data_IF_629928778321
#
_entry.id   IF_629928778321
#
_cell.length_a   1.000
_cell.length_b   1.000
_cell.length_c   1.000
_cell.angle_alpha   90.00
_cell.angle_beta   90.00
_cell.angle_gamma   90.00
#
_symmetry.space_group_name_H-M   'P 1'
#
loop_
_entity.id
_entity.type
_entity.pdbx_description
1 polymer ?
#
# COMPACT_ATOMS: atom_id res chain seq x y z
N UNK A 1 -54.26 -40.98 -4.72
CA UNK A 1 -53.77 -40.04 -4.77
C UNK A 1 -52.65 -39.50 -3.58
N UNK A 2 -51.09 -38.99 -4.66
CA UNK A 2 -50.40 -38.35 -4.29
C UNK A 2 -50.23 -37.22 -4.49
N UNK A 3 -50.05 -36.08 -3.73
CA UNK A 3 -49.65 -34.84 -3.93
C UNK A 3 -48.91 -34.50 -4.68
N UNK A 4 -48.66 -33.55 -5.87
CA UNK A 4 -47.14 -33.74 -6.89
C UNK A 4 -46.59 -32.63 -5.44
N UNK A 5 -45.63 -33.04 -5.03
CA UNK A 5 -44.10 -32.25 -4.57
C UNK A 5 -43.51 -31.33 -5.37
N UNK A 6 -43.83 -30.06 -5.22
CA UNK A 6 -42.84 -28.94 -6.21
C UNK A 6 -41.74 -29.14 -6.96
N UNK A 7 -41.24 -29.08 -7.86
CA UNK A 7 -40.25 -29.64 -8.33
C UNK A 7 -39.08 -27.99 -7.57
N UNK A 8 -38.33 -28.55 -6.84
CA UNK A 8 -37.16 -27.63 -6.01
C UNK A 8 -35.50 -28.00 -7.35
N UNK A 9 -35.72 -26.96 -7.89
CA UNK A 9 -34.44 -27.60 -9.00
C UNK A 9 -33.11 -26.14 -8.51
N UNK A 10 -32.05 -26.92 -8.34
CA UNK A 10 -30.67 -25.79 -8.75
C UNK A 10 -30.81 -24.69 -7.77
N UNK A 11 -28.99 -24.51 -6.83
CA UNK A 11 -29.05 -24.25 -5.57
C UNK A 11 -29.79 -23.27 -5.89
N UNK A 12 -30.64 -22.62 -4.20
CA UNK A 12 -30.81 -21.51 -4.33
C UNK A 12 -30.19 -20.24 -4.15
N UNK A 13 -30.05 -19.31 -4.46
CA UNK A 13 -29.62 -18.29 -4.21
C UNK A 13 -29.09 -17.99 -2.80
N UNK A 14 -27.54 -18.26 -1.81
CA UNK A 14 -27.34 -18.53 -0.69
C UNK A 14 -27.90 -17.45 -0.33
N UNK A 15 -27.36 -16.05 -0.86
CA UNK A 15 -28.02 -14.64 0.00
C UNK A 15 -29.49 -14.46 0.05
N UNK A 16 -29.96 -14.05 -1.28
CA UNK A 16 -31.58 -14.03 -1.53
C UNK A 16 -32.48 -15.16 -1.34
N UNK A 17 -33.18 -14.85 -0.68
CA UNK A 17 -34.27 -15.89 -0.29
C UNK A 17 -35.87 -14.79 -0.27
N UNK A 18 -36.63 -15.60 -1.34
CA UNK A 18 -38.06 -15.06 -1.03
C UNK A 18 -38.72 -14.91 -0.46
N UNK A 19 -38.53 -15.85 0.58
CA UNK A 19 -39.17 -16.03 2.11
C UNK A 19 -38.20 -16.48 3.32
N UNK A 20 -38.09 -16.11 4.32
CA UNK A 20 -37.15 -16.74 5.21
C UNK A 20 -37.19 -17.78 5.61
N UNK A 21 -36.29 -18.67 5.98
CA UNK A 21 -36.44 -20.24 6.66
C UNK A 21 -37.21 -20.12 7.90
N UNK A 22 -38.11 -21.21 7.84
CA UNK A 22 -38.90 -21.56 8.80
C UNK A 22 -37.97 -21.29 10.53
N UNK A 23 -36.64 -21.48 10.59
CA UNK A 23 -36.00 -21.19 11.95
C UNK A 23 -35.35 -20.37 11.69
N UNK A 24 -35.79 -19.15 11.02
CA UNK A 24 -34.81 -17.68 10.52
C UNK A 24 -35.42 -17.16 11.97
N UNK A 25 -36.17 -17.50 12.85
CA UNK A 25 -37.02 -16.43 13.60
C UNK A 25 -36.22 -17.05 15.13
N UNK A 26 -35.91 -16.06 16.12
CA UNK A 26 -35.47 -16.73 17.15
C UNK A 26 -36.32 -17.13 18.04
N UNK A 27 -35.75 -18.58 18.12
CA UNK A 27 -36.21 -19.54 19.07
C UNK A 27 -37.42 -18.62 20.53
N UNK A 28 -38.44 -18.92 20.45
CA UNK A 28 -39.00 -18.03 21.52
C UNK A 28 -39.29 -19.06 22.79
N UNK A 29 -38.81 -18.57 23.67
CA UNK A 29 -39.09 -19.34 24.91
C UNK A 29 -40.31 -18.30 25.80
N UNK A 30 -41.36 -18.75 26.18
CA UNK A 30 -42.05 -17.93 26.67
C UNK A 30 -41.75 -17.27 27.99
N UNK A 31 -40.71 -18.00 28.89
CA UNK A 31 -40.16 -17.50 30.11
C UNK A 31 -38.99 -16.92 29.81
N UNK A 32 -38.70 -16.32 28.75
CA UNK A 32 -37.43 -15.16 28.43
C UNK A 32 -38.10 -13.82 28.02
N UNK A 33 -38.29 -13.08 29.04
CA UNK A 33 -38.78 -11.45 29.34
C UNK A 33 -37.74 -11.35 28.66
N UNK A 34 -36.57 -11.10 28.49
CA UNK A 34 -35.16 -10.29 28.06
C UNK A 34 -35.05 -10.56 26.88
N UNK A 35 -35.77 -11.43 25.76
CA UNK A 35 -35.20 -12.22 24.79
C UNK A 35 -35.05 -10.86 23.75
N UNK A 36 -36.09 -10.38 23.27
CA UNK A 36 -35.76 -8.36 22.87
C UNK A 36 -34.82 -7.64 22.97
N UNK A 37 -34.68 -8.05 24.09
CA UNK A 37 -33.37 -6.57 25.08
C UNK A 37 -32.21 -7.13 24.38
N UNK A 38 -32.02 -8.46 24.44
CA UNK A 38 -30.54 -9.13 24.25
C UNK A 38 -30.52 -9.17 22.55
N UNK A 39 -31.64 -9.73 21.99
CA UNK A 39 -31.21 -9.64 20.59
C UNK A 39 -30.89 -8.07 20.16
N UNK A 40 -31.35 -7.37 20.69
CA UNK A 40 -31.46 -5.82 20.13
C UNK A 40 -29.69 -5.75 20.61
N UNK A 41 -29.41 -5.14 21.76
CA UNK A 41 -28.02 -5.52 22.10
C UNK A 41 -26.99 -6.45 21.97
N UNK A 42 -27.20 -7.16 20.89
CA UNK A 42 -26.14 -8.00 20.24
C UNK A 42 -25.63 -7.63 18.74
N UNK A 43 -27.42 -7.00 18.35
CA UNK A 43 -27.23 -6.43 16.92
C UNK A 43 -27.02 -4.70 16.62
N UNK A 44 -26.67 -4.23 17.66
CA UNK A 44 -26.58 -2.99 17.83
C UNK A 44 -24.85 -3.23 18.44
N UNK A 45 -24.39 -4.04 19.12
CA UNK A 45 -22.75 -4.20 19.34
C UNK A 45 -22.10 -4.29 18.32
N UNK A 46 -20.96 -3.61 18.35
CA UNK A 46 -19.93 -3.57 16.81
C UNK A 46 -19.05 -4.83 17.17
N UNK A 47 -19.01 -6.12 17.47
CA UNK A 47 -18.73 -7.05 17.61
C UNK A 47 -19.97 -8.30 16.27
N UNK A 48 -20.82 -7.46 16.24
CA UNK A 48 -21.88 -8.00 14.98
C UNK A 48 -21.90 -7.14 13.67
N UNK A 49 -20.55 -6.25 13.37
CA UNK A 49 -20.54 -5.24 12.03
C UNK A 49 -20.01 -6.03 11.48
N UNK A 50 -19.86 -6.82 10.11
CA UNK A 50 -19.18 -7.23 9.22
C UNK A 50 -17.86 -6.76 9.12
N UNK A 51 -16.76 -7.21 9.13
CA UNK A 51 -15.50 -6.48 9.18
C UNK A 51 -15.27 -5.84 8.14
N UNK A 52 -15.26 -6.00 7.06
CA UNK A 52 -15.41 -5.17 5.78
C UNK A 52 -15.90 -3.67 5.84
N UNK A 53 -17.05 -3.58 6.43
CA UNK A 53 -17.59 -2.63 6.38
C UNK A 53 -17.29 -1.50 8.41
N UNK A 54 -16.74 -2.63 9.36
CA UNK A 54 -16.23 -2.34 10.52
C UNK A 54 -15.30 -1.17 10.34
N UNK A 55 -14.74 -0.10 9.85
CA UNK A 55 -13.77 0.89 10.28
C UNK A 55 -12.80 0.79 11.24
N UNK A 56 -13.54 1.00 12.44
CA UNK A 56 -12.55 0.84 13.34
C UNK A 56 -11.83 -0.49 13.81
N UNK A 57 -12.35 -1.56 13.41
CA UNK A 57 -11.57 -2.72 13.04
C UNK A 57 -10.61 -2.41 12.02
N UNK A 58 -10.43 -2.38 11.22
CA UNK A 58 -9.69 -2.49 10.11
C UNK A 58 -8.84 -1.50 10.11
N UNK A 59 -8.83 -0.45 11.37
CA UNK A 59 -8.01 0.88 11.58
C UNK A 59 -7.12 0.18 12.75
N UNK A 60 -7.53 -0.99 13.39
CA UNK A 60 -6.95 -1.18 14.37
C UNK A 60 -5.39 -1.65 14.42
N UNK A 61 -4.48 -2.36 15.19
CA UNK A 61 -3.63 -2.54 15.47
C UNK A 61 -3.39 -4.37 14.68
N UNK A 62 -4.91 -4.94 15.47
CA UNK A 62 -5.30 -6.19 14.69
C UNK A 62 -4.94 -6.51 13.17
N UNK A 63 -5.58 -5.57 12.87
CA UNK A 63 -5.73 -5.63 11.13
C UNK A 63 -4.96 -4.85 10.89
N UNK A 64 -3.63 -4.54 11.12
CA UNK A 64 -2.34 -3.65 10.47
C UNK A 64 -1.72 -4.93 9.40
N UNK A 65 -1.76 -6.31 9.86
CA UNK A 65 -1.42 -7.21 8.24
C UNK A 65 -2.19 -7.14 7.08
N UNK A 66 -3.25 -7.30 7.84
CA UNK A 66 -4.43 -7.34 6.92
C UNK A 66 -4.83 -6.05 5.71
N UNK A 67 -4.09 -4.95 6.18
CA UNK A 67 -3.79 -3.51 5.71
C UNK A 67 -2.54 -3.31 4.90
N UNK A 68 -1.53 -4.20 5.28
CA UNK A 68 -0.22 -4.36 4.42
C UNK A 68 -0.78 -5.25 3.16
N UNK A 69 -1.85 -6.22 3.58
CA UNK A 69 -1.31 -7.02 2.04
C UNK A 69 -2.36 -6.70 1.26
N UNK A 70 -3.50 -5.63 1.52
CA UNK A 70 -4.23 -5.09 0.56
C UNK A 70 -3.53 -3.72 -0.20
N UNK A 71 -2.34 -2.98 0.80
CA UNK A 71 -1.62 -2.25 -0.08
C UNK A 71 -0.77 -2.67 -1.06
N UNK A 72 -0.47 -3.55 -0.86
CA UNK A 72 0.25 -4.68 -1.79
C UNK A 72 -0.43 -4.94 -2.90
N UNK A 73 -1.98 -5.70 -2.87
CA UNK A 73 -2.34 -6.49 -3.56
C UNK A 73 -3.19 -5.17 -4.91
N UNK A 74 -3.26 -4.22 -4.04
CA UNK A 74 -3.88 -2.66 -4.91
C UNK A 74 -2.89 -2.38 -5.30
N UNK A 75 -1.33 -2.09 -5.35
CA UNK A 75 -0.42 -1.65 -5.75
C UNK A 75 -0.15 -3.11 -7.13
N UNK A 76 0.04 -3.88 -7.37
CA UNK A 76 -0.03 -5.04 -7.44
C UNK A 76 -0.92 -4.98 -8.70
N UNK A 77 -1.78 -5.01 -8.88
CA UNK A 77 -3.30 -4.79 -9.62
C UNK A 77 -2.98 -3.50 -10.49
N UNK A 78 -2.79 -2.74 -9.80
CA UNK A 78 -2.09 -1.13 -10.31
C UNK A 78 -1.54 -1.36 -11.44
N UNK A 79 -0.40 -2.22 -11.48
CA UNK A 79 1.31 -2.46 -12.33
C UNK A 79 0.24 -3.34 -13.38
N UNK A 80 -0.67 -4.51 -13.03
CA UNK A 80 -1.19 -5.16 -14.11
C UNK A 80 -2.37 -4.77 -14.74
N UNK A 81 -3.36 -3.42 -14.73
CA UNK A 81 -4.33 -2.86 -15.53
C UNK A 81 -3.29 -2.04 -16.31
N UNK A 82 -2.12 -1.87 -15.84
CA UNK A 82 -1.29 -1.36 -16.77
C UNK A 82 -0.39 -1.53 -17.74
N UNK A 83 -0.79 -3.33 -17.83
CA UNK A 83 0.56 -3.90 -18.51
C UNK A 83 2.69 -4.40 -17.97
N UNK A 84 2.32 -3.70 -16.91
CA UNK A 84 3.71 -3.75 -16.53
C UNK A 84 4.07 -5.71 -16.17
N UNK A 85 4.82 -5.82 -16.54
CA UNK A 85 5.04 -7.17 -16.62
C UNK A 85 6.31 -7.42 -15.51
N UNK A 86 7.18 -6.51 -15.69
CA UNK A 86 8.47 -6.44 -15.17
C UNK A 86 9.11 -5.03 -14.51
N UNK A 87 9.28 -5.05 -13.31
CA UNK A 87 9.70 -3.84 -12.65
C UNK A 87 11.07 -4.08 -12.02
N UNK A 88 12.21 -3.26 -12.26
CA UNK A 88 13.77 -2.90 -11.26
C UNK A 88 13.87 -2.52 -10.83
N UNK A 89 13.74 -2.79 -9.04
CA UNK A 89 13.78 -1.74 -8.33
C UNK A 89 15.35 -1.34 -7.89
N UNK A 90 15.42 0.37 -7.93
CA UNK A 90 16.80 0.61 -7.56
C UNK A 90 16.48 1.46 -6.26
N UNK A 91 17.51 1.48 -5.80
CA UNK A 91 17.84 2.13 -4.33
C UNK A 91 18.81 3.42 -4.57
N UNK A 92 18.83 4.34 -4.39
CA UNK A 92 19.96 5.40 -4.33
C UNK A 92 19.48 6.65 -3.02
N UNK A 93 20.55 7.16 -3.06
CA UNK A 93 20.84 8.40 -2.22
C UNK A 93 19.71 9.65 -2.49
N UNK A 94 18.90 9.94 -1.97
CA UNK A 94 17.89 10.74 -2.10
C UNK A 94 18.69 12.09 -1.89
N UNK A 95 19.77 11.72 -1.45
CA UNK A 95 20.81 13.61 -1.28
C UNK A 95 21.62 13.52 -2.11
N UNK A 96 21.95 12.91 -3.49
CA UNK A 96 22.54 12.67 -4.73
C UNK A 96 22.35 14.15 -5.12
N UNK A 97 23.14 14.69 -5.83
CA UNK A 97 23.18 16.59 -6.61
C UNK A 97 24.28 15.85 -7.89
N UNK A 98 23.51 16.44 -8.86
CA UNK A 98 24.73 16.61 -10.31
C UNK A 98 25.88 17.24 -9.88
N UNK A 99 27.00 16.64 -10.80
CA UNK A 99 28.45 16.74 -10.20
C UNK A 99 28.72 18.17 -10.43
N UNK A 100 28.22 19.41 -11.24
CA UNK A 100 28.36 20.53 -11.33
C UNK A 100 27.73 21.38 -10.04
N UNK A 101 26.25 20.96 -10.09
CA UNK A 101 25.85 21.54 -8.86
C UNK A 101 26.67 20.86 -7.28
N UNK A 102 26.51 19.88 -7.23
CA UNK A 102 27.35 19.93 -5.73
C UNK A 102 29.17 20.53 -5.95
N UNK A 103 29.48 20.64 -6.97
CA UNK A 103 31.05 21.06 -7.18
C UNK A 103 30.80 22.96 -6.99
N UNK A 104 29.49 23.67 -7.29
CA UNK A 104 29.36 24.98 -6.86
C UNK A 104 28.71 25.22 -5.84
N UNK A 105 28.07 24.31 -5.17
CA UNK A 105 28.07 23.95 -3.81
C UNK A 105 28.93 23.92 -2.75
N UNK A 106 29.86 23.14 -2.94
CA UNK A 106 31.40 22.87 -2.44
C UNK A 106 32.31 24.11 -2.81
N UNK A 107 32.07 24.74 -3.96
CA UNK A 107 32.99 25.62 -4.26
C UNK A 107 32.41 27.44 -3.05
N UNK A 108 30.92 27.77 -2.67
CA UNK A 108 30.67 28.68 -2.29
C UNK A 108 30.56 28.47 -0.73
N UNK A 109 30.50 26.87 0.12
CA UNK A 109 30.74 26.81 1.24
C UNK A 109 32.50 27.29 1.25
N UNK A 110 33.41 26.71 0.53
CA UNK A 110 34.63 26.98 0.96
C UNK A 110 34.93 28.37 0.72
N UNK A 111 34.26 28.90 0.07
CA UNK A 111 34.25 30.86 -0.46
C UNK A 111 33.83 31.04 1.47
N UNK A 112 33.04 30.83 2.25
CA UNK A 112 32.73 31.31 3.42
C UNK A 112 33.61 30.66 4.40
N UNK A 113 34.33 29.45 4.37
CA UNK A 113 35.10 28.89 5.48
C UNK A 113 36.28 30.00 5.37
N UNK A 114 36.58 30.57 4.64
CA UNK A 114 37.72 31.32 4.41
C UNK A 114 37.37 32.81 4.84
N UNK A 115 36.23 33.17 5.18
CA UNK A 115 35.67 34.39 5.77
C UNK A 115 35.62 33.89 7.34
N UNK A 116 35.06 32.77 7.64
CA UNK A 116 35.01 32.52 8.89
C UNK A 116 36.17 31.16 9.36
N UNK A 117 37.46 31.06 9.08
CA UNK A 117 37.61 30.17 9.56
C UNK A 117 37.48 28.85 10.43
N UNK A 118 37.24 29.57 11.64
CA UNK A 118 37.08 28.65 12.74
C UNK A 118 35.31 28.60 13.23
N UNK A 119 34.71 28.55 12.19
CA UNK A 119 33.21 28.57 12.73
C UNK A 119 32.91 26.72 12.66
N UNK A 120 32.81 26.37 13.56
CA UNK A 120 32.53 24.45 13.31
C UNK A 120 31.04 24.29 12.58
N UNK A 121 29.97 25.05 12.32
CA UNK A 121 29.08 25.12 11.47
C UNK A 121 29.78 24.55 9.78
N UNK A 122 30.50 25.74 9.58
CA UNK A 122 30.67 25.88 8.09
C UNK A 122 31.82 24.58 8.21
N UNK A 123 32.89 24.28 8.84
CA UNK A 123 33.53 23.23 8.80
C UNK A 123 32.57 22.04 8.60
N UNK A 124 31.27 21.63 9.51
CA UNK A 124 30.31 20.83 9.10
C UNK A 124 30.00 20.63 7.52
N UNK A 125 29.29 21.56 7.59
CA UNK A 125 28.57 22.40 5.88
C UNK A 125 30.09 21.51 5.02
N UNK A 126 30.95 22.10 5.08
CA UNK A 126 32.23 21.65 4.07
C UNK A 126 32.49 20.75 3.94
N UNK A 127 32.75 19.67 4.99
CA UNK A 127 32.78 18.03 4.92
C UNK A 127 31.31 17.43 4.44
N UNK A 128 30.08 17.58 4.49
CA UNK A 128 28.90 17.09 4.00
C UNK A 128 29.16 17.77 2.53
N UNK A 129 29.41 18.57 2.19
CA UNK A 129 29.35 19.36 0.79
C UNK A 129 30.59 18.55 -0.28
N UNK A 130 31.50 18.17 0.83
CA UNK A 130 32.65 17.23 -0.30
C UNK A 130 32.25 15.68 -0.22
N UNK A 131 31.40 15.15 0.68
CA UNK A 131 30.96 13.65 0.74
C UNK A 131 30.05 13.99 -0.59
N UNK A 132 29.41 15.22 -0.72
CA UNK A 132 28.04 14.82 -1.75
C UNK A 132 29.12 15.19 -3.34
N UNK A 133 29.65 15.96 -3.00
CA UNK A 133 30.44 15.81 -4.66
C UNK A 133 31.52 14.44 -4.77
N UNK A 134 31.74 13.98 -3.97
CA UNK A 134 32.51 12.75 -3.66
C UNK A 134 31.56 11.77 -4.63
N UNK A 135 30.28 11.65 -3.93
CA UNK A 135 29.12 10.91 -4.18
C UNK A 135 28.39 11.34 -5.63
N UNK A 136 28.58 12.23 -6.49
CA UNK A 136 28.11 12.82 -7.24
C UNK A 136 28.10 12.16 -8.31
N UNK A 137 29.14 11.54 -8.65
CA UNK A 137 29.57 10.58 -9.45
C UNK A 137 28.63 9.34 -9.56
N UNK A 138 27.70 8.61 -8.86
CA UNK A 138 26.64 8.02 -8.90
C UNK A 138 25.30 8.80 -9.31
N UNK A 139 24.96 9.81 -10.09
CA UNK A 139 24.17 10.54 -10.19
C UNK A 139 24.46 10.10 -12.19
N UNK A 140 25.78 10.20 -12.36
CA UNK A 140 25.86 9.56 -13.98
C UNK A 140 25.77 8.29 -14.14
N UNK A 141 25.90 7.58 -13.03
CA UNK A 141 25.73 5.69 -13.37
C UNK A 141 24.06 5.79 -13.10
N UNK A 142 23.27 6.54 -12.26
CA UNK A 142 21.55 6.43 -12.32
C UNK A 142 21.07 6.87 -13.35
N UNK A 143 22.09 8.14 -14.43
CA UNK A 143 21.43 8.57 -15.86
C UNK A 143 21.93 7.28 -16.79
N UNK A 144 22.76 6.89 -16.73
CA UNK A 144 23.18 5.54 -17.99
C UNK A 144 22.48 4.09 -17.58
N UNK A 145 21.96 4.27 -16.51
CA UNK A 145 21.13 3.08 -16.10
C UNK A 145 19.62 3.59 -16.85
N UNK A 146 19.15 4.50 -16.10
CA UNK A 146 18.03 5.03 -17.07
C UNK A 146 17.87 5.02 -18.36
N UNK A 147 19.35 5.66 -18.77
CA UNK A 147 19.21 5.46 -20.50
C UNK A 147 19.69 4.25 -21.05
N UNK A 148 20.26 2.76 -20.50
CA UNK A 148 19.57 1.39 -21.09
C UNK A 148 18.80 0.96 -20.75
N UNK A 149 18.20 0.72 -19.79
CA UNK A 149 15.98 0.88 -19.73
C UNK A 149 15.73 1.48 -20.52
N UNK A 150 15.58 2.41 -20.96
CA UNK A 150 14.80 3.10 -21.65
C UNK A 150 15.01 2.59 -23.12
N UNK A 151 16.63 2.68 -23.73
CA UNK A 151 16.52 2.08 -24.65
C UNK A 151 16.14 0.57 -25.08
N UNK A 152 16.15 -0.55 -23.97
CA UNK A 152 15.65 -1.76 -24.31
C UNK A 152 14.26 -2.00 -24.38
N UNK A 153 13.32 -0.65 -23.97
CA UNK A 153 11.77 -0.77 -24.07
C UNK A 153 11.45 -0.53 -25.68
N UNK A 154 12.36 -0.59 -26.48
CA UNK A 154 11.83 0.10 -27.87
C UNK A 154 12.53 -0.65 -28.83
N UNK A 155 12.72 -1.91 -28.87
CA UNK A 155 13.47 -2.91 -29.25
C UNK A 155 12.18 -4.19 -29.56
N UNK A 156 11.55 -3.87 -30.52
CA UNK A 156 10.47 -5.00 -30.87
C UNK A 156 10.77 -6.57 -30.63
N UNK A 157 11.51 -6.98 -30.30
CA UNK A 157 11.76 -8.28 -30.00
C UNK A 157 11.89 -9.15 -28.70
N UNK A 158 11.15 -8.96 -27.90
CA UNK A 158 10.85 -9.26 -26.49
C UNK A 158 12.26 -10.01 -25.92
N UNK A 159 12.95 -8.55 -25.16
CA UNK A 159 13.80 -8.07 -24.51
C UNK A 159 13.45 -8.52 -22.92
N UNK A 160 13.78 -9.35 -22.48
CA UNK A 160 14.21 -10.49 -20.92
C UNK A 160 14.57 -9.62 -20.27
N UNK A 161 14.15 -8.25 -19.91
CA UNK A 161 14.75 -7.67 -18.45
C UNK A 161 13.01 -7.60 -17.24
#
# INVERSE_FOLDING_TARGET
MKRPYPHIPTPPDPLRRKQPLPWSHPKRDPGDLQLEQRLKAILEHSSYREPDEDTDFIQSESARGVRLQLDYAKAEQGMHDQGIERCIVVFGSTRLREPAVAGDELKRIMAQCLQAPDDPQLERERRLAENRLSLARYYEVGRELGRLVGKVGNDAGGSRL
#
